data_IF_892138834015
#
_entry.id   IF_892138834015
#
_cell.length_a   1.000
_cell.length_b   1.000
_cell.length_c   1.000
_cell.angle_alpha   90.00
_cell.angle_beta   90.00
_cell.angle_gamma   90.00
#
_symmetry.space_group_name_H-M   'P 1'
#
loop_
_entity.id
_entity.type
_entity.pdbx_description
1 polymer ?
#
# COMPACT_ATOMS: atom_id res chain seq x y z
N UNK A 1 -17.89 -0.42 -15.26
CA UNK A 1 -17.35 -1.55 -16.52
C UNK A 1 -17.21 -0.30 -17.91
N UNK A 2 -16.05 -1.32 -18.06
CA UNK A 2 -15.09 -0.48 -18.94
C UNK A 2 -14.58 -1.88 -19.88
N UNK A 3 -14.99 -1.95 -21.31
CA UNK A 3 -13.84 -2.91 -21.65
C UNK A 3 -13.07 -2.59 -22.79
N UNK A 4 -11.91 -2.80 -22.36
CA UNK A 4 -10.67 -2.16 -22.98
C UNK A 4 -9.07 -3.51 -22.80
N UNK A 5 -8.10 -2.84 -23.44
CA UNK A 5 -6.94 -3.60 -23.01
C UNK A 5 -6.22 -3.08 -21.87
N UNK A 6 -5.71 -4.03 -20.92
CA UNK A 6 -5.03 -3.77 -19.79
C UNK A 6 -3.99 -4.20 -19.55
N UNK A 7 -2.70 -3.95 -19.14
CA UNK A 7 -1.68 -4.85 -18.53
C UNK A 7 -2.31 -5.62 -17.40
N UNK A 8 -2.88 -6.47 -17.56
CA UNK A 8 -2.92 -8.01 -16.87
C UNK A 8 -2.22 -9.04 -16.95
N UNK A 9 -2.56 -9.88 -15.55
CA UNK A 9 -1.68 -11.23 -15.25
C UNK A 9 -2.13 -11.96 -14.00
N UNK A 10 -1.68 -12.86 -14.14
CA UNK A 10 -1.73 -14.27 -12.98
C UNK A 10 -0.59 -13.87 -11.71
N UNK A 11 -0.89 -14.09 -10.55
CA UNK A 11 0.41 -13.63 -9.72
C UNK A 11 0.26 -14.97 -9.16
N UNK A 12 0.84 -16.35 -9.46
CA UNK A 12 0.65 -17.42 -8.47
C UNK A 12 0.89 -17.31 -7.18
N UNK A 13 2.58 -16.72 -7.18
CA UNK A 13 2.66 -16.78 -6.00
C UNK A 13 1.87 -15.83 -4.64
N UNK A 14 1.19 -15.07 -5.15
CA UNK A 14 -0.18 -14.53 -4.64
C UNK A 14 -1.22 -15.38 -4.35
N UNK A 15 -1.42 -16.18 -5.60
CA UNK A 15 -2.67 -16.41 -6.09
C UNK A 15 -4.18 -15.63 -6.18
N UNK A 16 -3.26 -14.44 -6.88
CA UNK A 16 -4.30 -13.45 -7.14
C UNK A 16 -3.95 -13.20 -8.82
N UNK A 17 -5.04 -12.27 -9.24
CA UNK A 17 -5.16 -11.42 -10.85
C UNK A 17 -4.60 -10.00 -10.24
N UNK A 18 -3.63 -9.77 -11.09
CA UNK A 18 -3.00 -8.25 -11.19
C UNK A 18 -3.96 -7.69 -12.61
N UNK A 19 -4.17 -6.32 -12.14
CA UNK A 19 -4.63 -5.29 -13.36
C UNK A 19 -3.92 -4.13 -12.93
N UNK A 20 -3.71 -3.68 -13.68
CA UNK A 20 -2.66 -2.21 -13.60
C UNK A 20 -3.82 -1.26 -14.41
N UNK A 21 -3.67 0.08 -14.01
CA UNK A 21 -4.73 0.90 -14.97
C UNK A 21 -4.15 2.24 -14.54
N UNK A 22 -3.37 2.87 -15.77
CA UNK A 22 -3.11 4.18 -15.91
C UNK A 22 -3.83 5.13 -15.42
N UNK A 23 -3.20 5.85 -14.69
CA UNK A 23 -4.29 7.45 -14.83
C UNK A 23 -3.88 8.60 -15.88
N UNK A 24 -4.69 9.36 -16.10
CA UNK A 24 -4.22 10.20 -17.33
C UNK A 24 -2.86 10.88 -17.24
N UNK A 25 -2.08 10.70 -18.41
CA UNK A 25 -0.75 11.02 -18.50
C UNK A 25 0.25 10.21 -18.00
N UNK A 26 -0.16 9.03 -17.23
CA UNK A 26 0.73 7.34 -17.80
C UNK A 26 2.08 7.96 -16.82
N UNK A 27 1.96 8.68 -15.82
CA UNK A 27 2.53 8.66 -14.77
C UNK A 27 2.81 7.94 -13.36
N UNK A 28 1.16 7.50 -13.19
CA UNK A 28 0.88 7.03 -12.14
C UNK A 28 -0.25 6.12 -12.62
N UNK A 29 -0.29 4.97 -11.62
CA UNK A 29 -0.95 3.85 -12.06
C UNK A 29 -1.70 3.24 -10.89
N UNK A 30 -3.32 2.66 -10.80
CA UNK A 30 -3.57 1.91 -9.71
C UNK A 30 -3.35 0.07 -10.10
N UNK A 31 -2.47 -0.02 -9.54
CA UNK A 31 -2.56 -1.83 -9.31
C UNK A 31 -3.47 -2.36 -8.70
N UNK A 32 -4.64 -3.00 -8.97
CA UNK A 32 -5.53 -3.98 -8.40
C UNK A 32 -5.02 -5.69 -8.23
N UNK A 33 -4.81 -5.83 -7.39
CA UNK A 33 -4.81 -7.58 -6.90
C UNK A 33 -6.05 -7.67 -6.15
N UNK A 34 -6.28 -8.69 -7.13
CA UNK A 34 -7.79 -9.82 -6.86
C UNK A 34 -7.55 -11.10 -6.03
N UNK A 35 -7.93 -11.60 -5.27
CA UNK A 35 -7.66 -12.91 -4.77
C UNK A 35 -8.14 -13.77 -5.91
N UNK A 36 -8.01 -14.75 -6.33
CA UNK A 36 -8.28 -16.09 -6.89
C UNK A 36 -9.49 -16.69 -6.33
N UNK A 37 -9.93 -17.00 -5.12
CA UNK A 37 -11.20 -17.10 -4.00
C UNK A 37 -11.59 -16.02 -3.54
N UNK A 38 -12.95 -16.31 -3.45
CA UNK A 38 -13.47 -15.20 -2.22
C UNK A 38 -13.29 -15.08 -1.12
N UNK A 39 -12.35 -15.88 -0.98
CA UNK A 39 -12.20 -15.96 0.81
C UNK A 39 -10.69 -15.86 0.88
N UNK A 40 -9.78 -15.29 -0.34
CA UNK A 40 -8.86 -15.31 -0.71
C UNK A 40 -8.20 -14.33 -0.02
N UNK A 41 -8.80 -13.41 0.81
CA UNK A 41 -8.00 -11.69 0.89
C UNK A 41 -6.97 -12.40 2.00
N UNK A 42 -6.98 -13.30 2.79
CA UNK A 42 -6.51 -13.19 4.74
C UNK A 42 -4.77 -13.39 3.66
N UNK A 43 -5.15 -14.80 2.64
CA UNK A 43 -3.60 -15.61 2.16
C UNK A 43 -3.24 -14.73 1.52
N UNK A 44 -3.57 -13.57 0.56
CA UNK A 44 -3.44 -12.52 0.00
C UNK A 44 -2.10 -11.36 1.13
N UNK A 45 -3.21 -11.18 1.89
CA UNK A 45 -2.19 -10.49 3.08
C UNK A 45 -0.92 -11.00 3.56
N UNK A 46 -1.11 -12.29 3.80
CA UNK A 46 0.22 -12.87 4.47
C UNK A 46 0.99 -13.08 3.77
N UNK A 47 0.97 -13.29 2.00
CA UNK A 47 2.10 -13.23 0.90
C UNK A 47 2.45 -11.96 0.56
N UNK A 48 1.79 -10.90 0.56
CA UNK A 48 1.76 -10.07 0.34
C UNK A 48 3.28 -9.26 0.45
N UNK A 49 3.76 -8.76 1.83
CA UNK A 49 4.89 -8.40 2.74
C UNK A 49 5.98 -8.91 2.22
N UNK A 50 6.34 -8.03 1.75
CA UNK A 50 8.29 -8.78 1.36
C UNK A 50 8.14 -8.99 -0.31
N UNK A 51 6.83 -9.23 -0.62
CA UNK A 51 6.60 -9.85 -2.48
C UNK A 51 7.02 -8.29 -3.34
N UNK A 52 8.17 -8.69 -4.04
CA UNK A 52 8.38 -7.44 -4.95
C UNK A 52 7.75 -7.20 -6.19
N UNK A 53 6.88 -5.46 -6.19
CA UNK A 53 6.33 -4.89 -7.00
C UNK A 53 6.70 -5.34 -8.57
N UNK A 54 7.94 -5.23 -8.85
CA UNK A 54 9.12 -5.62 -9.82
C UNK A 54 8.67 -6.73 -10.14
N UNK A 55 8.22 -8.04 -9.34
CA UNK A 55 7.92 -9.60 -10.30
C UNK A 55 6.38 -9.50 -10.49
N UNK A 56 5.42 -8.64 -10.08
CA UNK A 56 4.28 -8.48 -10.35
C UNK A 56 3.92 -7.98 -11.54
N UNK A 57 4.85 -6.67 -12.35
CA UNK A 57 5.06 -6.11 -13.41
C UNK A 57 5.16 -7.20 -14.61
N UNK A 58 6.37 -7.79 -13.89
CA UNK A 58 6.68 -8.95 -14.66
C UNK A 58 5.90 -10.08 -15.27
N UNK A 59 4.68 -10.07 -14.65
CA UNK A 59 3.68 -10.76 -14.84
C UNK A 59 2.51 -10.34 -16.05
N UNK A 60 2.66 -8.93 -16.16
CA UNK A 60 1.54 -7.91 -17.01
C UNK A 60 1.84 -8.06 -18.01
N UNK A 61 0.79 -8.85 -18.84
CA UNK A 61 0.66 -8.69 -20.33
C UNK A 61 -0.68 -7.52 -21.02
N UNK A 62 -1.02 -6.83 -21.52
CA UNK A 62 -1.81 -6.32 -22.58
C UNK A 62 -2.73 -7.24 -22.90
N UNK A 63 -4.09 -7.70 -22.25
CA UNK A 63 -5.15 -8.55 -22.31
C UNK A 63 -6.18 -7.83 -22.50
N UNK A 64 -7.08 -7.88 -23.44
CA UNK A 64 -8.84 -7.49 -23.55
C UNK A 64 -9.36 -8.41 -22.42
N UNK A 65 -10.10 -7.10 -21.57
CA UNK A 65 -11.14 -7.66 -20.74
C UNK A 65 -11.88 -6.47 -20.51
N UNK A 66 -12.57 -7.11 -19.38
CA UNK A 66 -14.29 -6.51 -18.79
C UNK A 66 -13.98 -6.33 -17.33
N UNK A 67 -13.40 -4.65 -17.04
CA UNK A 67 -13.18 -4.64 -15.69
C UNK A 67 -14.63 -3.89 -14.94
N UNK A 68 -14.86 -4.21 -14.20
CA UNK A 68 -15.88 -3.49 -13.62
C UNK A 68 -15.07 -3.55 -11.58
N UNK A 69 -14.84 -2.54 -11.42
CA UNK A 69 -14.79 -1.24 -10.23
C UNK A 69 -16.04 -0.62 -9.72
N UNK A 70 -15.65 -1.28 -8.25
CA UNK A 70 -16.60 -0.57 -7.18
C UNK A 70 -16.10 0.82 -7.60
N UNK A 71 -17.81 2.00 -7.11
CA UNK A 71 -16.45 3.36 -7.08
C UNK A 71 -16.84 3.39 -5.26
N UNK A 72 -15.40 3.68 -4.62
CA UNK A 72 -15.21 3.98 -3.39
C UNK A 72 -14.60 5.59 -2.99
N UNK A 73 -14.85 5.23 -1.74
CA UNK A 73 -14.69 6.44 -0.86
C UNK A 73 -13.81 5.98 0.55
N UNK A 74 -12.60 6.33 0.87
CA UNK A 74 -11.97 6.16 2.09
C UNK A 74 -11.67 7.06 2.76
N UNK A 75 -11.72 6.88 4.28
CA UNK A 75 -11.70 7.90 5.04
C UNK A 75 -10.73 7.03 6.06
N UNK A 76 -9.40 7.91 6.46
CA UNK A 76 -8.67 7.01 7.15
C UNK A 76 -8.01 7.80 8.40
N UNK A 77 -8.24 8.03 9.65
CA UNK A 77 -7.07 8.58 10.41
C UNK A 77 -6.29 7.93 10.69
N UNK A 78 -5.23 8.48 10.29
CA UNK A 78 -3.76 7.87 10.46
C UNK A 78 -3.36 8.32 12.00
N UNK A 79 -2.88 7.24 13.03
CA UNK A 79 -1.97 7.68 13.89
C UNK A 79 -0.63 7.23 13.99
N UNK A 80 -0.15 7.87 12.53
CA UNK A 80 1.07 7.13 12.94
C UNK A 80 2.42 7.26 14.21
N UNK A 81 2.09 7.99 15.30
CA UNK A 81 2.82 7.82 16.48
C UNK A 81 3.08 6.29 16.89
N UNK A 82 1.94 5.63 16.88
CA UNK A 82 1.82 3.80 17.54
C UNK A 82 2.65 3.13 16.54
N UNK A 83 2.95 3.42 14.88
CA UNK A 83 3.41 2.37 13.87
C UNK A 83 5.19 3.31 14.40
N UNK A 84 5.73 4.14 14.65
CA UNK A 84 6.69 4.41 15.06
C UNK A 84 7.13 3.91 16.43
N UNK A 85 6.36 4.15 17.11
CA UNK A 85 6.91 2.94 19.27
C UNK A 85 6.85 2.03 18.32
N UNK A 86 5.87 0.96 17.64
CA UNK A 86 6.22 -0.28 17.18
C UNK A 86 7.28 -0.44 16.35
N UNK A 87 8.15 0.39 15.56
CA UNK A 87 9.01 0.26 14.65
C UNK A 87 10.70 0.81 15.84
N UNK A 88 10.50 0.69 17.01
CA UNK A 88 11.59 1.45 17.69
C UNK A 88 11.96 2.40 17.99
N UNK A 89 10.75 3.83 17.27
CA UNK A 89 11.18 5.38 17.39
C UNK A 89 10.57 5.80 18.83
N UNK A 90 10.72 5.35 20.00
CA UNK A 90 9.97 5.46 21.30
C UNK A 90 10.18 6.78 21.68
N UNK A 91 11.31 7.51 21.66
CA UNK A 91 12.18 8.30 22.67
C UNK A 91 11.63 9.69 21.89
N UNK A 92 11.57 9.77 20.37
CA UNK A 92 10.74 11.31 20.06
C UNK A 92 9.12 11.65 20.76
N UNK A 93 8.95 10.74 21.50
CA UNK A 93 7.21 10.55 21.72
C UNK A 93 7.38 10.21 23.36
N UNK A 94 8.23 10.83 24.14
CA UNK A 94 8.26 10.71 25.54
C UNK A 94 9.49 11.70 25.68
N UNK A 95 9.14 12.18 27.16
CA UNK A 95 10.36 12.98 27.89
C UNK A 95 12.33 12.68 27.64
N UNK A 96 12.87 11.70 27.48
CA UNK A 96 13.46 11.07 26.59
C UNK A 96 13.99 11.81 25.45
N UNK A 97 13.19 12.29 24.78
CA UNK A 97 13.41 12.56 23.26
C UNK A 97 14.69 14.00 23.46
N UNK A 98 15.90 13.78 22.40
CA UNK A 98 17.04 14.60 22.63
C UNK A 98 16.49 15.16 21.30
N UNK A 99 15.51 16.76 21.38
CA UNK A 99 15.40 17.54 20.38
C UNK A 99 16.21 19.02 20.31
N UNK A 100 17.81 18.81 20.77
CA UNK A 100 18.33 19.82 20.88
C UNK A 100 18.98 20.71 19.67
N UNK A 101 18.81 20.44 18.64
CA UNK A 101 19.15 20.39 17.36
C UNK A 101 17.85 21.57 17.08
N UNK A 102 16.25 21.58 17.47
CA UNK A 102 15.78 22.22 17.29
C UNK A 102 15.14 23.31 18.14
N UNK A 103 15.35 23.05 19.65
CA UNK A 103 14.98 23.96 20.53
C UNK A 103 15.96 23.92 21.74
N UNK A 104 16.94 24.56 22.49
CA UNK A 104 18.01 24.23 23.88
C UNK A 104 16.76 24.20 24.79
N UNK A 105 15.42 24.03 24.90
CA UNK A 105 14.64 23.63 25.89
C UNK A 105 15.15 21.93 26.09
N UNK A 106 14.74 21.70 27.22
CA UNK A 106 14.63 20.85 28.07
C UNK A 106 13.35 20.01 27.92
N UNK A 107 12.61 18.48 27.81
CA UNK A 107 11.69 18.00 27.88
C UNK A 107 10.76 18.30 26.56
N UNK A 108 11.34 19.10 25.49
CA UNK A 108 10.05 19.00 24.13
C UNK A 108 10.06 17.67 23.39
N UNK A 109 9.39 17.18 23.13
CA UNK A 109 8.82 15.85 22.88
C UNK A 109 8.03 16.04 21.96
N UNK A 110 7.21 14.48 20.56
CA UNK A 110 6.24 15.21 19.80
C UNK A 110 5.27 14.38 20.73
N UNK A 111 4.40 14.61 21.06
CA UNK A 111 3.07 14.62 21.26
C UNK A 111 2.19 13.44 20.39
N UNK A 112 1.49 13.96 19.14
CA UNK A 112 1.08 13.35 18.20
C UNK A 112 1.41 14.16 16.73
N UNK A 113 1.28 12.84 16.00
CA UNK A 113 1.55 12.96 14.53
C UNK A 113 -0.05 12.32 13.78
#
# INVERSE_FOLDING_TARGET
>A
HAEDEFESGKVEELDAWALDIPYQGERYSLLVLVPASDDGLDGLLKRLPGFSFYNIDKQLTKLRMSVCIPKLKFYSITKPKDSFIKSGITDLFNEEADLSGISGEKGLYLDEL
#
